data_IF_180826833855
#
_entry.id   IF_180826833855
#
_cell.length_a   1.000
_cell.length_b   1.000
_cell.length_c   1.000
_cell.angle_alpha   90.00
_cell.angle_beta   90.00
_cell.angle_gamma   90.00
#
_symmetry.space_group_name_H-M   'P 1'
#
loop_
_entity.id
_entity.type
_entity.pdbx_description
1 polymer ?
#
# COMPACT_ATOMS: atom_id res chain seq x y z
N UNK A 1 -32.11 6.60 -14.00
CA UNK A 1 -30.91 6.27 -13.54
C UNK A 1 -29.90 7.22 -13.98
N UNK A 2 -29.32 8.46 -12.82
CA UNK A 2 -28.52 8.69 -13.04
C UNK A 2 -27.09 8.39 -12.58
N UNK A 3 -26.02 7.92 -13.08
CA UNK A 3 -24.31 7.69 -12.82
C UNK A 3 -24.08 9.30 -11.93
N UNK A 4 -24.16 9.26 -10.49
CA UNK A 4 -23.37 10.26 -10.03
C UNK A 4 -21.64 10.18 -10.01
N UNK A 5 -20.91 10.85 -10.34
CA UNK A 5 -19.67 10.57 -10.98
C UNK A 5 -18.66 10.66 -9.60
N UNK A 6 -18.23 8.97 -10.34
CA UNK A 6 -16.75 8.82 -8.99
C UNK A 6 -16.50 10.14 -8.06
N UNK A 7 -15.76 10.31 -7.18
CA UNK A 7 -14.62 10.73 -6.60
C UNK A 7 -13.68 10.05 -6.93
N UNK A 8 -12.68 10.46 -7.82
CA UNK A 8 -11.73 10.61 -8.11
C UNK A 8 -10.56 10.91 -6.74
N UNK A 9 -9.72 9.73 -6.18
CA UNK A 9 -8.84 10.03 -4.64
C UNK A 9 -8.41 11.22 -5.40
N UNK A 10 -8.26 12.47 -5.30
CA UNK A 10 -7.23 13.11 -5.47
C UNK A 10 -6.24 13.75 -3.92
N UNK A 11 -5.27 12.81 -4.41
CA UNK A 11 -3.72 12.80 -3.72
C UNK A 11 -3.96 14.00 -3.12
N UNK A 12 -3.20 14.40 -2.36
CA UNK A 12 -3.49 15.84 -1.27
C UNK A 12 -2.34 17.01 -2.59
N UNK A 13 -2.93 17.14 -3.40
CA UNK A 13 -2.77 18.64 -4.11
C UNK A 13 -2.74 19.55 -3.02
N UNK A 14 -1.07 20.20 -3.15
CA UNK A 14 -0.89 21.38 -2.89
C UNK A 14 -1.50 22.63 -4.42
N UNK A 15 -3.09 23.17 -4.61
CA UNK A 15 -3.42 23.65 -5.37
C UNK A 15 -2.13 24.57 -5.74
N UNK A 16 -1.57 24.75 -7.16
CA UNK A 16 -0.28 25.73 -7.38
C UNK A 16 -0.96 26.33 -8.10
N UNK A 17 -0.81 27.48 -8.33
CA UNK A 17 -1.12 28.19 -9.86
C UNK A 17 -0.57 27.51 -11.12
N UNK A 18 -0.91 28.01 -12.03
CA UNK A 18 -0.41 27.68 -13.14
C UNK A 18 1.66 28.30 -13.72
N UNK A 19 2.11 27.01 -14.23
CA UNK A 19 3.55 27.49 -14.56
C UNK A 19 3.68 28.97 -15.32
N UNK A 20 3.89 30.35 -14.90
CA UNK A 20 4.45 31.15 -15.27
C UNK A 20 5.66 31.00 -15.11
N UNK A 21 6.70 31.31 -16.49
CA UNK A 21 7.70 31.19 -17.48
C UNK A 21 8.91 32.13 -16.92
N UNK A 22 9.38 31.62 -15.71
CA UNK A 22 10.63 32.05 -15.10
C UNK A 22 11.95 31.28 -15.11
N UNK A 23 12.90 31.52 -16.01
CA UNK A 23 14.17 30.75 -15.78
C UNK A 23 14.39 30.68 -14.67
N UNK A 24 14.50 29.39 -13.83
CA UNK A 24 15.28 29.11 -12.92
C UNK A 24 16.63 28.61 -12.90
N UNK A 25 17.73 29.10 -12.99
CA UNK A 25 18.99 28.70 -13.49
C UNK A 25 19.32 27.68 -12.47
N UNK A 26 18.98 26.30 -12.34
CA UNK A 26 19.03 24.87 -11.33
C UNK A 26 20.66 25.12 -11.24
N UNK A 27 21.44 25.48 -10.16
CA UNK A 27 22.69 24.64 -9.74
C UNK A 27 22.64 23.64 -9.50
N UNK A 28 23.73 22.99 -9.96
CA UNK A 28 24.03 21.54 -9.86
C UNK A 28 23.29 21.26 -8.15
N UNK A 29 22.90 20.15 -8.49
CA UNK A 29 22.71 19.55 -7.22
C UNK A 29 23.11 19.10 -6.35
N UNK A 30 23.65 19.44 -5.16
CA UNK A 30 24.78 18.55 -4.35
C UNK A 30 24.02 17.37 -3.81
N UNK A 31 24.79 16.55 -3.94
CA UNK A 31 24.41 14.54 -3.46
C UNK A 31 24.71 15.25 -1.83
N UNK A 32 23.19 15.24 -1.15
CA UNK A 32 23.32 15.15 0.63
C UNK A 32 24.18 14.18 0.64
N UNK A 33 24.87 14.84 1.48
CA UNK A 33 26.11 13.99 2.32
C UNK A 33 25.03 12.71 3.32
N UNK A 34 26.01 11.89 3.86
CA UNK A 34 25.94 10.61 4.84
C UNK A 34 25.10 11.14 5.83
N UNK A 35 26.03 12.24 6.65
CA UNK A 35 25.21 12.96 7.72
C UNK A 35 23.87 13.36 7.51
N UNK A 36 23.66 14.31 6.29
CA UNK A 36 22.22 14.80 5.55
C UNK A 36 21.46 13.54 5.63
N UNK A 37 21.49 12.10 5.24
CA UNK A 37 21.18 11.13 5.27
C UNK A 37 20.22 10.33 6.63
N UNK A 38 21.50 10.74 7.71
CA UNK A 38 21.52 10.41 8.57
C UNK A 38 19.95 10.95 9.39
N UNK A 39 19.89 12.64 9.18
CA UNK A 39 19.54 13.53 10.04
C UNK A 39 18.31 13.11 9.38
N UNK A 40 17.74 12.90 8.34
CA UNK A 40 16.83 12.63 7.73
C UNK A 40 15.70 11.61 8.16
N UNK A 41 16.80 10.67 8.32
CA UNK A 41 15.99 9.36 8.40
C UNK A 41 15.87 9.52 10.32
N UNK A 42 16.76 9.95 10.81
CA UNK A 42 16.47 10.16 12.70
C UNK A 42 14.94 11.05 12.58
N UNK A 43 14.94 12.01 11.64
CA UNK A 43 13.67 13.00 12.02
C UNK A 43 12.44 12.53 11.25
N UNK A 44 12.45 11.65 10.14
CA UNK A 44 11.37 10.61 9.92
C UNK A 44 10.59 10.01 10.60
N UNK A 45 11.74 8.76 11.45
CA UNK A 45 11.85 8.17 12.30
C UNK A 45 11.04 8.50 13.46
N UNK A 46 11.52 9.84 13.96
CA UNK A 46 10.76 10.17 15.47
C UNK A 46 9.12 11.56 14.78
N UNK A 47 8.58 11.18 13.80
CA UNK A 47 7.76 11.67 13.54
C UNK A 47 6.37 10.13 13.57
N UNK A 48 7.26 8.97 14.07
CA UNK A 48 6.19 7.82 13.77
C UNK A 48 6.47 6.50 13.21
N UNK A 49 7.06 6.85 11.84
CA UNK A 49 7.40 6.42 10.79
C UNK A 49 8.11 4.89 11.60
N UNK A 50 8.06 3.61 10.95
CA UNK A 50 8.76 2.58 11.74
C UNK A 50 9.83 2.41 10.48
N UNK A 51 9.57 2.84 9.36
CA UNK A 51 11.02 2.89 8.22
C UNK A 51 11.26 4.08 7.44
N UNK A 52 12.53 4.27 6.89
CA UNK A 52 12.76 5.54 6.53
C UNK A 52 13.94 4.94 5.68
N UNK A 53 13.95 4.95 4.25
CA UNK A 53 15.02 4.56 3.46
C UNK A 53 14.43 5.46 2.02
N UNK A 54 15.51 5.22 1.43
CA UNK A 54 15.80 6.46 -0.05
C UNK A 54 16.85 5.70 -0.69
N UNK A 55 15.65 5.58 -2.40
CA UNK A 55 15.92 5.31 -3.88
C UNK A 55 16.40 6.44 -4.39
N UNK A 56 16.99 6.23 -5.44
CA UNK A 56 17.53 6.86 -6.43
C UNK A 56 16.68 6.51 -7.74
N UNK A 57 15.65 8.12 -8.46
CA UNK A 57 15.15 7.94 -9.11
C UNK A 57 16.18 8.45 -10.91
N UNK A 58 16.33 7.32 -11.67
CA UNK A 58 17.67 7.54 -13.22
C UNK A 58 16.80 8.44 -14.04
N UNK A 59 16.92 9.52 -14.42
CA UNK A 59 16.51 10.32 -15.51
C UNK A 59 16.68 9.14 -16.59
N UNK A 60 15.29 9.72 -17.05
CA UNK A 60 15.47 9.42 -18.93
C UNK A 60 15.03 7.72 -19.04
N UNK A 61 15.93 6.59 -17.91
CA UNK A 61 15.97 5.71 -17.70
C UNK A 61 15.50 4.76 -16.65
N UNK A 62 14.18 3.95 -16.71
CA UNK A 62 13.92 3.15 -15.74
C UNK A 62 14.90 1.99 -15.69
N UNK A 63 15.59 1.84 -14.90
CA UNK A 63 16.76 1.05 -14.33
C UNK A 63 15.83 -0.59 -14.59
N UNK A 64 16.82 -1.66 -14.73
CA UNK A 64 16.72 -3.01 -15.15
C UNK A 64 15.69 -3.02 -13.90
N UNK A 65 15.53 -3.01 -12.98
CA UNK A 65 14.69 -3.64 -11.34
C UNK A 65 13.66 -3.21 -11.96
N UNK A 66 13.17 -2.07 -12.00
CA UNK A 66 12.30 -1.11 -12.20
C UNK A 66 11.66 -1.53 -13.46
N UNK A 67 12.38 -1.85 -14.48
CA UNK A 67 11.67 -2.18 -16.18
C UNK A 67 11.33 -3.38 -15.73
N UNK A 68 11.28 -4.34 -15.00
CA UNK A 68 11.02 -5.47 -14.93
C UNK A 68 9.53 -5.56 -13.96
N UNK A 69 9.42 -4.21 -12.85
CA UNK A 69 8.19 -4.44 -12.30
C UNK A 69 7.45 -3.47 -13.16
N UNK A 70 7.87 -3.19 -14.01
CA UNK A 70 6.26 -2.26 -14.97
C UNK A 70 6.20 -3.05 -15.97
N UNK A 71 7.23 -4.03 -16.61
CA UNK A 71 7.34 -4.77 -17.80
C UNK A 71 6.00 -6.36 -17.19
N UNK A 72 6.14 -6.61 -15.75
CA UNK A 72 5.30 -7.16 -14.61
C UNK A 72 3.56 -6.86 -14.60
N UNK A 73 3.51 -5.45 -14.12
CA UNK A 73 2.22 -4.80 -13.89
C UNK A 73 1.80 -4.90 -15.61
N UNK A 74 2.49 -5.04 -16.63
CA UNK A 74 2.02 -4.87 -18.07
C UNK A 74 1.20 -5.76 -18.21
N UNK A 75 1.84 -6.70 -17.99
CA UNK A 75 1.67 -8.18 -18.62
C UNK A 75 0.40 -8.81 -17.46
N UNK A 76 0.23 -8.35 -16.17
CA UNK A 76 -0.49 -8.22 -15.21
C UNK A 76 -1.85 -7.93 -16.12
N UNK A 77 -1.92 -6.66 -16.47
CA UNK A 77 -3.24 -6.15 -17.25
C UNK A 77 -4.02 -6.61 -18.00
N UNK A 78 -2.77 -7.05 -19.06
CA UNK A 78 -2.98 -7.61 -20.61
C UNK A 78 -3.79 -8.83 -20.42
N UNK A 79 -3.10 -9.45 -19.24
CA UNK A 79 -3.62 -10.76 -18.70
C UNK A 79 -5.30 -10.64 -17.81
N UNK A 80 -5.50 -9.20 -17.83
CA UNK A 80 -6.82 -8.87 -17.31
C UNK A 80 -6.85 -9.36 -15.62
N UNK A 81 -5.65 -9.40 -14.77
CA UNK A 81 -5.38 -9.92 -13.54
C UNK A 81 -6.08 -9.27 -12.47
N UNK A 82 -6.34 -7.84 -13.18
CA UNK A 82 -6.68 -6.48 -12.36
C UNK A 82 -8.17 -6.92 -12.00
N UNK A 83 -8.75 -7.64 -12.49
CA UNK A 83 -10.55 -7.49 -12.62
C UNK A 83 -11.24 -6.31 -12.62
N UNK A 84 -12.19 -5.66 -12.04
CA UNK A 84 -12.64 -4.18 -12.48
C UNK A 84 -11.93 -3.20 -11.80
N UNK A 85 -10.71 -2.87 -11.67
CA UNK A 85 -9.52 -2.17 -10.69
C UNK A 85 -9.26 -0.95 -12.28
N UNK A 86 -10.00 -1.15 -13.09
CA UNK A 86 -9.60 0.11 -14.11
C UNK A 86 -8.90 1.11 -14.07
N UNK A 87 -8.56 1.80 -12.34
CA UNK A 87 -8.08 3.15 -12.21
C UNK A 87 -6.05 2.92 -12.37
N UNK A 88 -5.41 1.07 -12.41
CA UNK A 88 -4.65 0.48 -12.58
C UNK A 88 -3.96 0.45 -13.80
N UNK A 89 -5.08 0.55 -14.63
CA UNK A 89 -5.01 0.69 -16.51
C UNK A 89 -4.51 2.11 -16.60
N UNK A 90 -5.67 2.96 -16.04
CA UNK A 90 -5.68 4.16 -16.26
C UNK A 90 -4.53 4.96 -16.00
N UNK A 91 -3.58 4.48 -14.93
CA UNK A 91 -2.84 4.96 -14.24
C UNK A 91 -1.18 4.01 -14.34
N UNK A 92 -1.60 3.65 -15.10
CA UNK A 92 -0.01 2.55 -15.65
C UNK A 92 1.08 3.50 -16.15
N UNK A 93 1.29 4.42 -17.02
CA UNK A 93 2.43 5.92 -17.44
C UNK A 93 2.90 6.32 -16.62
N UNK A 94 2.24 7.27 -15.14
CA UNK A 94 2.85 7.17 -14.02
C UNK A 94 3.36 6.22 -13.33
N UNK A 95 2.81 5.28 -13.33
CA UNK A 95 3.47 3.87 -12.70
C UNK A 95 4.95 3.70 -13.32
N UNK A 96 4.74 4.32 -14.50
CA UNK A 96 6.12 3.18 -15.54
C UNK A 96 6.60 4.37 -15.47
N UNK A 97 6.29 5.51 -15.11
CA UNK A 97 7.41 6.76 -15.55
C UNK A 97 7.46 8.02 -14.27
N UNK A 98 8.00 7.77 -13.33
CA UNK A 98 7.75 8.89 -12.00
C UNK A 98 8.25 10.31 -12.65
N UNK A 99 8.81 10.61 -13.45
CA UNK A 99 8.82 11.71 -14.10
C UNK A 99 7.56 12.80 -14.35
N UNK A 100 6.60 11.93 -14.87
CA UNK A 100 5.17 11.76 -14.70
C UNK A 100 4.49 12.43 -13.48
N UNK A 101 5.38 11.81 -12.63
CA UNK A 101 4.28 11.88 -11.16
C UNK A 101 5.43 13.28 -10.50
N UNK A 102 6.22 13.69 -10.67
CA UNK A 102 7.27 14.89 -10.30
C UNK A 102 8.11 15.10 -11.45
N UNK A 103 8.06 15.97 -12.06
CA UNK A 103 9.17 16.73 -13.50
C UNK A 103 10.50 16.64 -12.87
N UNK A 104 11.45 16.21 -12.98
CA UNK A 104 12.88 16.48 -12.24
C UNK A 104 12.85 15.57 -10.90
N UNK A 105 12.23 14.85 -10.58
CA UNK A 105 12.52 14.05 -9.60
C UNK A 105 13.46 13.23 -9.54
N UNK A 106 14.19 13.43 -8.56
CA UNK A 106 16.01 12.51 -8.34
C UNK A 106 16.03 11.68 -7.55
N UNK A 107 14.73 11.60 -6.44
CA UNK A 107 15.19 10.59 -5.16
C UNK A 107 13.84 10.45 -4.77
N UNK A 108 13.48 9.10 -4.62
CA UNK A 108 12.21 8.75 -3.66
C UNK A 108 12.73 8.31 -2.42
N UNK A 109 11.99 9.23 -1.15
CA UNK A 109 11.78 8.71 0.17
C UNK A 109 10.80 7.61 0.90
N UNK A 110 10.92 6.65 0.66
CA UNK A 110 10.75 5.33 1.26
C UNK A 110 9.99 5.46 2.59
N UNK A 111 9.04 5.80 2.84
CA UNK A 111 8.48 5.44 4.41
C UNK A 111 7.74 4.20 4.32
N UNK A 112 7.70 3.52 6.12
CA UNK A 112 7.02 2.44 6.47
C UNK A 112 6.32 2.26 7.62
N UNK A 113 5.02 2.04 7.86
CA UNK A 113 4.18 2.07 9.20
C UNK A 113 4.01 0.85 9.59
N UNK A 114 4.01 0.22 10.67
CA UNK A 114 4.09 -1.20 10.93
C UNK A 114 2.39 -1.01 11.51
N UNK A 115 1.39 -1.99 10.56
CA UNK A 115 0.83 -2.33 11.23
C UNK A 115 0.15 -3.94 11.89
N UNK A 116 0.91 -4.55 12.75
CA UNK A 116 0.77 -5.45 12.86
C UNK A 116 0.09 -5.34 14.49
N UNK A 117 -1.24 -5.96 14.76
CA UNK A 117 -1.80 -5.78 15.86
C UNK A 117 -1.63 -6.98 16.59
N UNK A 118 -1.14 -8.05 16.18
CA UNK A 118 -0.85 -8.90 16.79
C UNK A 118 -2.08 -10.19 16.24
N UNK A 119 -2.41 -11.17 17.60
CA UNK A 119 -3.76 -12.42 16.32
C UNK A 119 -4.74 -11.89 16.92
N UNK A 120 -5.52 -11.86 15.98
CA UNK A 120 -7.17 -12.05 16.57
C UNK A 120 -7.66 -13.22 17.08
N UNK A 121 -7.50 -13.67 18.24
CA UNK A 121 -7.95 -15.20 18.79
C UNK A 121 -9.55 -14.67 19.21
N UNK A 122 -10.39 -15.97 18.32
CA UNK A 122 -11.74 -16.08 18.59
C UNK A 122 -12.76 -14.93 18.32
N UNK A 123 -12.46 -14.11 17.07
CA UNK A 123 -13.63 -13.27 16.28
C UNK A 123 -14.26 -14.30 15.52
N UNK A 124 -15.74 -14.04 15.69
CA UNK A 124 -16.82 -14.98 14.93
C UNK A 124 -16.59 -14.86 13.34
N UNK A 125 -15.99 -13.50 13.43
CA UNK A 125 -15.80 -13.20 11.35
C UNK A 125 -14.37 -12.55 11.24
N UNK A 126 -13.61 -12.99 10.05
CA UNK A 126 -12.28 -12.41 10.16
C UNK A 126 -12.59 -11.30 9.28
N UNK A 127 -11.62 -10.52 9.94
CA UNK A 127 -11.63 -9.08 9.06
C UNK A 127 -9.85 -9.03 8.78
N UNK A 128 -9.40 -8.58 7.70
CA UNK A 128 -7.96 -8.03 7.32
C UNK A 128 -7.38 -7.27 8.61
N UNK A 129 -6.09 -7.61 8.77
CA UNK A 129 -5.65 -6.83 9.95
C UNK A 129 -5.49 -5.26 10.12
N UNK A 130 -5.24 -5.09 9.01
CA UNK A 130 -5.14 -3.53 8.75
C UNK A 130 -6.39 -2.70 9.22
N UNK A 131 -7.32 -2.94 8.72
CA UNK A 131 -9.08 -2.68 8.67
C UNK A 131 -9.12 -2.54 10.18
N UNK A 132 -8.65 -3.31 11.27
CA UNK A 132 -8.30 -3.32 12.71
C UNK A 132 -7.91 -1.73 13.41
N UNK A 133 -6.85 -1.08 12.75
CA UNK A 133 -7.01 0.38 12.87
C UNK A 133 -7.77 1.21 12.57
N UNK A 134 -7.73 2.80 12.58
CA UNK A 134 -8.13 3.81 12.39
C UNK A 134 -7.97 3.66 10.45
N UNK A 135 -8.50 4.69 9.95
CA UNK A 135 -8.53 4.39 8.23
C UNK A 135 -6.89 5.19 8.02
N UNK A 136 -5.83 4.29 7.90
CA UNK A 136 -4.43 4.81 7.57
C UNK A 136 -4.13 5.64 6.41
N UNK A 137 -4.99 6.23 5.61
CA UNK A 137 -5.07 7.11 5.05
C UNK A 137 -5.22 8.30 6.17
N UNK A 138 -5.74 8.62 6.77
CA UNK A 138 -6.46 9.96 7.50
C UNK A 138 -5.42 9.75 8.42
N UNK A 139 -4.53 9.00 8.76
CA UNK A 139 -3.31 8.93 9.93
C UNK A 139 -2.24 9.50 9.33
N UNK A 140 -1.91 8.89 8.29
CA UNK A 140 -0.65 8.86 7.00
C UNK A 140 -0.20 10.45 6.56
N UNK A 141 -1.78 10.59 5.86
CA UNK A 141 -1.78 11.94 4.99
C UNK A 141 -1.25 13.02 5.97
N UNK A 142 -1.77 13.70 6.96
CA UNK A 142 -0.54 14.48 7.99
C UNK A 142 0.77 14.36 8.47
N UNK A 143 0.51 13.01 8.53
CA UNK A 143 2.26 12.56 8.90
C UNK A 143 3.33 12.64 7.84
N UNK A 144 2.72 12.63 6.54
CA UNK A 144 3.00 13.09 5.25
C UNK A 144 3.71 14.47 5.09
N UNK A 145 2.61 15.65 5.01
CA UNK A 145 2.00 16.78 5.22
C UNK A 145 3.99 17.26 6.26
N UNK A 146 4.19 16.41 7.27
CA UNK A 146 5.27 16.64 8.18
C UNK A 146 6.55 16.26 7.56
N UNK A 147 6.46 15.46 7.16
CA UNK A 147 7.70 14.46 6.66
C UNK A 147 8.25 15.54 5.51
N UNK A 148 7.30 15.79 4.76
CA UNK A 148 7.55 17.10 3.47
C UNK A 148 7.91 18.72 4.25
N UNK A 149 7.76 18.74 5.30
CA UNK A 149 8.88 20.03 5.99
C UNK A 149 9.81 19.80 6.58
N UNK A 150 10.27 18.64 6.85
CA UNK A 150 11.20 17.83 7.18
C UNK A 150 12.40 18.16 6.35
N UNK A 151 11.70 17.93 5.07
CA UNK A 151 12.73 17.43 3.72
C UNK A 151 13.04 18.98 3.20
N UNK A 152 11.87 20.12 3.52
CA UNK A 152 12.21 21.52 3.45
C UNK A 152 13.39 21.84 4.12
N UNK A 153 13.01 21.70 5.87
CA UNK A 153 14.31 21.73 6.49
C UNK A 153 15.86 21.46 6.31
N UNK A 154 15.66 20.91 6.12
CA UNK A 154 16.98 19.50 6.32
C UNK A 154 17.38 19.42 4.55
N UNK A 155 17.18 20.05 3.50
CA UNK A 155 17.47 20.31 2.28
C UNK A 155 16.97 21.02 1.56
N UNK A 156 16.95 22.35 2.10
CA UNK A 156 16.74 23.93 1.75
C UNK A 156 15.53 23.63 0.45
N UNK A 157 14.87 22.35 0.01
CA UNK A 157 13.55 22.86 -0.82
C UNK A 157 12.46 23.43 -0.58
N UNK A 158 11.87 23.60 -1.21
CA UNK A 158 9.99 23.82 -1.18
C UNK A 158 9.12 23.20 -1.66
N UNK A 159 7.57 23.13 -1.18
CA UNK A 159 6.59 22.60 -1.06
C UNK A 159 6.00 21.97 -3.02
N UNK A 160 7.05 22.74 -3.55
CA UNK A 160 7.28 22.55 -4.92
C UNK A 160 7.86 21.65 -5.53
N UNK A 161 8.55 20.94 -4.58
CA UNK A 161 10.16 19.86 -4.82
C UNK A 161 9.54 19.01 -4.51
N UNK A 162 8.47 18.55 -4.38
CA UNK A 162 8.26 17.14 -3.61
C UNK A 162 7.09 16.42 -3.81
N UNK A 163 6.56 15.86 -4.09
CA UNK A 163 5.00 15.23 -4.15
C UNK A 163 5.06 13.40 -2.94
N UNK A 164 3.37 13.38 -2.31
CA UNK A 164 3.71 12.67 -1.62
C UNK A 164 2.67 11.45 -1.87
N UNK A 165 2.78 9.83 -1.59
CA UNK A 165 1.75 9.47 -1.61
C UNK A 165 1.56 8.34 -0.81
N UNK A 166 0.12 7.52 -0.34
CA UNK A 166 0.11 6.52 0.29
C UNK A 166 -1.11 5.57 -0.16
N UNK A 167 -0.92 4.54 -0.78
CA UNK A 167 -1.77 3.36 -1.16
C UNK A 167 -2.98 4.39 -2.91
N UNK A 168 -3.29 5.40 -2.46
CA UNK A 168 -3.97 6.04 -3.74
C UNK A 168 -2.77 7.10 -4.62
N UNK A 169 -1.67 6.76 -4.87
CA UNK A 169 -1.03 7.52 -5.54
C UNK A 169 -0.86 6.41 -6.92
N UNK A 170 -0.23 7.09 -8.01
CA UNK A 170 -0.03 6.30 -9.26
C UNK A 170 1.35 5.88 -9.54
N UNK A 171 1.89 5.31 -8.50
CA UNK A 171 3.10 4.76 -7.79
C UNK A 171 2.98 3.01 -7.46
N UNK A 172 4.06 2.44 -7.63
CA UNK A 172 5.22 1.10 -7.41
C UNK A 172 5.37 0.61 -6.27
N UNK A 173 4.81 1.65 -5.07
CA UNK A 173 5.19 1.46 -3.71
C UNK A 173 6.06 0.36 -3.61
N UNK A 174 5.85 -0.77 -3.76
CA UNK A 174 6.25 -2.25 -3.67
C UNK A 174 7.79 -2.15 -4.28
N UNK A 175 7.69 -1.87 -5.74
CA UNK A 175 8.88 -2.00 -6.05
C UNK A 175 9.81 -0.55 -5.77
N UNK A 176 9.18 0.60 -5.14
CA UNK A 176 10.34 1.53 -4.60
C UNK A 176 10.75 0.91 -3.43
N UNK A 177 10.05 0.56 -2.69
CA UNK A 177 10.39 -0.34 -1.42
C UNK A 177 11.46 -1.18 -1.37
N UNK A 178 11.18 -2.28 -2.79
CA UNK A 178 12.59 -2.91 -2.74
C UNK A 178 13.69 -2.36 -3.15
N UNK A 179 13.29 -1.23 -4.11
CA UNK A 179 15.06 -0.97 -4.46
C UNK A 179 15.42 0.08 -3.43
N UNK A 180 14.75 0.80 -2.64
CA UNK A 180 15.05 1.36 -1.00
C UNK A 180 15.81 0.54 0.02
N UNK A 181 15.44 -0.86 -0.31
CA UNK A 181 16.01 -2.11 0.85
C UNK A 181 15.32 -2.16 1.86
N UNK A 182 13.76 -1.95 1.91
CA UNK A 182 12.52 -1.99 3.06
C UNK A 182 12.51 -3.45 3.24
N UNK A 183 12.16 -4.07 1.86
CA UNK A 183 12.45 -5.51 1.88
C UNK A 183 12.46 -6.44 0.40
N UNK A 184 11.55 -7.16 0.02
CA UNK A 184 11.85 -7.79 -1.48
C UNK A 184 10.44 -8.58 -1.35
N UNK A 185 10.11 -8.36 -2.68
CA UNK A 185 8.64 -9.24 -3.50
C UNK A 185 8.94 -10.24 -3.25
N UNK A 186 7.68 -10.85 -2.00
CA UNK A 186 7.42 -12.56 -1.58
C UNK A 186 7.20 -13.18 -2.93
N UNK A 187 6.96 -14.37 -2.91
CA UNK A 187 5.87 -14.89 -3.45
C UNK A 187 4.26 -14.65 -3.75
N UNK A 188 4.04 -14.73 -2.61
CA UNK A 188 2.55 -13.86 -1.91
C UNK A 188 2.13 -12.58 -3.24
N UNK A 189 2.91 -11.63 -3.46
CA UNK A 189 3.21 -10.69 -4.04
C UNK A 189 2.59 -9.42 -3.02
N UNK A 190 3.37 -9.81 -1.87
CA UNK A 190 3.37 -8.38 -0.83
C UNK A 190 4.98 -8.24 -0.64
N UNK A 191 5.03 -7.12 -0.17
CA UNK A 191 6.53 -7.13 0.29
C UNK A 191 6.60 -7.38 1.71
N UNK A 192 7.73 -8.16 1.77
CA UNK A 192 8.43 -8.87 2.70
C UNK A 192 9.99 -7.87 3.39
N UNK A 193 9.39 -7.32 4.49
CA UNK A 193 10.41 -6.77 5.72
C UNK A 193 11.16 -8.23 6.29
N UNK A 194 12.16 -7.44 6.56
CA UNK A 194 12.86 -8.53 7.82
C UNK A 194 12.35 -8.49 8.87
N UNK A 195 12.51 -7.41 9.48
CA UNK A 195 11.97 -6.60 11.03
C UNK A 195 10.31 -6.48 10.84
N UNK A 196 9.74 -6.36 9.75
CA UNK A 196 8.27 -6.30 10.08
C UNK A 196 7.13 -7.06 9.61
N UNK A 197 8.24 -8.38 8.82
CA UNK A 197 7.18 -9.22 7.86
C UNK A 197 6.60 -8.25 6.53
N UNK A 198 5.26 -9.28 6.66
CA UNK A 198 4.44 -8.94 5.64
C UNK A 198 3.26 -7.43 5.69
N UNK A 199 3.66 -7.24 7.41
CA UNK A 199 2.40 -5.96 8.08
C UNK A 199 3.08 -4.45 7.83
N UNK A 200 3.79 -3.82 6.63
CA UNK A 200 3.95 -2.51 6.40
C UNK A 200 3.01 -1.70 5.31
N UNK A 201 2.55 -0.53 5.91
CA UNK A 201 1.81 -0.01 5.27
C UNK A 201 3.24 0.63 4.62
N UNK A 202 3.14 1.36 3.24
CA UNK A 202 4.08 2.07 2.76
C UNK A 202 3.62 3.18 2.16
N UNK A 203 4.52 4.53 1.98
CA UNK A 203 4.21 5.21 1.41
C UNK A 203 5.42 6.47 0.96
N UNK A 204 4.95 6.64 -0.45
CA UNK A 204 6.78 7.83 -0.86
C UNK A 204 6.23 8.95 -0.71
N UNK A 205 7.64 9.51 -0.77
CA UNK A 205 7.88 11.51 -1.06
C UNK A 205 8.93 10.98 -2.76
N UNK A 206 8.05 11.21 -3.49
CA UNK A 206 9.36 11.72 -4.60
C UNK A 206 9.74 13.23 -4.59
N UNK A 207 10.92 13.41 -5.04
CA UNK A 207 11.68 15.02 -4.62
C UNK A 207 13.14 14.94 -5.39
N UNK A 208 12.84 16.13 -6.07
CA UNK A 208 13.58 16.86 -6.87
C UNK A 208 15.44 16.93 -6.46
N UNK A 209 15.24 17.11 -4.88
CA UNK A 209 16.82 16.80 -4.37
C UNK A 209 17.43 15.31 -4.46
N UNK A 210 18.55 15.39 -4.80
CA UNK A 210 19.54 14.11 -4.84
C UNK A 210 19.50 14.08 -3.45
N UNK A 211 19.32 12.62 -3.04
CA UNK A 211 19.14 12.00 -1.94
C UNK A 211 20.16 10.65 -2.00
N UNK A 212 21.65 10.57 -1.10
CA UNK A 212 22.10 9.36 -1.80
C UNK A 212 20.87 7.49 -1.05
N UNK A 213 21.22 6.99 -2.09
CA UNK A 213 19.90 5.80 -1.97
C UNK A 213 21.08 4.95 -1.17
N UNK A 214 19.44 4.10 -0.40
CA UNK A 214 20.10 3.06 0.52
C UNK A 214 20.25 2.18 -0.50
N UNK A 215 21.35 0.58 -0.19
CA UNK A 215 21.01 -0.87 -0.80
C UNK A 215 20.10 -1.26 -0.86
N UNK A 216 19.65 -1.25 -2.40
CA UNK A 216 18.43 -2.01 -2.60
C UNK A 216 18.95 -3.90 -2.20
N UNK A 217 17.29 -4.36 -1.63
CA UNK A 217 17.22 -5.70 -1.64
C UNK A 217 17.64 -6.78 -2.73
N UNK A 218 18.87 -7.55 -2.85
CA UNK A 218 19.49 -8.19 -3.99
C UNK A 218 18.11 -9.49 -4.60
N UNK A 219 17.80 -9.64 -5.71
CA UNK A 219 17.11 -10.32 -6.03
C UNK A 219 15.76 -10.13 -6.42
N UNK A 220 15.07 -10.53 -7.85
CA UNK A 220 14.04 -10.56 -8.49
C UNK A 220 12.67 -11.23 -7.40
N UNK A 221 11.54 -11.22 -7.40
CA UNK A 221 10.40 -12.04 -7.03
C UNK A 221 10.18 -12.99 -6.89
N UNK A 222 10.31 -13.34 -5.37
CA UNK A 222 10.24 -14.90 -4.88
C UNK A 222 11.40 -15.28 -4.31
N UNK A 223 12.63 -14.73 -4.78
CA UNK A 223 13.82 -15.12 -4.38
C UNK A 223 14.27 -15.54 -3.23
N UNK A 224 13.93 -14.71 -2.36
CA UNK A 224 14.24 -14.93 -0.80
C UNK A 224 13.03 -16.08 -0.39
N UNK A 225 12.22 -16.25 -1.17
CA UNK A 225 11.26 -17.17 -0.37
C UNK A 225 11.69 -18.86 -1.05
N UNK A 226 12.72 -19.05 -1.70
CA UNK A 226 13.52 -19.99 -1.85
C UNK A 226 12.19 -21.48 -2.52
N UNK A 227 12.35 -22.52 -1.87
CA UNK A 227 11.83 -23.49 -2.07
C UNK A 227 10.13 -23.39 -1.60
N UNK A 228 10.06 -21.98 -0.59
CA UNK A 228 8.70 -21.87 0.38
C UNK A 228 7.45 -21.84 -0.76
N UNK A 229 6.44 -22.50 -0.55
CA UNK A 229 5.27 -22.43 -1.65
C UNK A 229 3.65 -22.61 -0.20
N UNK A 230 4.03 -22.03 1.01
CA UNK A 230 3.14 -22.03 1.88
C UNK A 230 1.75 -21.06 1.69
N UNK A 231 2.20 -20.23 1.19
CA UNK A 231 1.12 -19.05 0.47
C UNK A 231 0.56 -19.46 -0.34
N UNK A 232 1.23 -19.81 -1.30
CA UNK A 232 0.83 -20.44 -2.62
C UNK A 232 -0.70 -21.36 -2.34
N UNK A 233 0.07 -22.53 -1.42
CA UNK A 233 -0.71 -23.46 -0.86
C UNK A 233 -1.75 -23.14 0.24
N UNK A 234 -1.98 -22.37 0.83
CA UNK A 234 -2.48 -21.67 2.18
C UNK A 234 -3.77 -20.92 1.04
N UNK A 235 -3.51 -20.53 0.38
CA UNK A 235 -4.42 -19.24 -0.74
C UNK A 235 -5.68 -20.37 -0.85
N UNK A 236 -7.02 -19.76 -0.14
CA UNK A 236 -8.19 -20.98 -0.12
C UNK A 236 -8.84 -20.73 -1.65
N UNK A 237 -8.64 -20.04 -2.66
CA UNK A 237 -9.31 -19.64 -3.88
C UNK A 237 -7.99 -20.22 -5.17
N UNK A 238 -6.91 -20.41 -4.83
CA UNK A 238 -5.70 -20.21 -5.76
C UNK A 238 -5.66 -19.25 -6.36
N UNK A 239 -6.01 -18.04 -5.78
CA UNK A 239 -5.48 -16.69 -6.74
C UNK A 239 -3.71 -16.33 -7.14
N UNK A 240 -2.93 -17.21 -6.17
CA UNK A 240 -1.46 -16.91 -6.60
C UNK A 240 -0.99 -17.67 -7.70
N UNK A 241 -0.40 -17.34 -8.40
CA UNK A 241 0.16 -18.16 -9.40
C UNK A 241 1.56 -18.89 -8.62
N UNK A 242 1.56 -20.37 -9.16
CA UNK A 242 2.60 -21.02 -9.02
C UNK A 242 4.06 -20.95 -9.23
N UNK A 243 3.79 -20.42 -11.15
CA UNK A 243 4.68 -20.15 -11.70
C UNK A 243 4.46 -18.54 -11.48
N UNK A 244 5.60 -18.46 -11.63
CA UNK A 244 6.45 -17.31 -12.43
C UNK A 244 6.81 -16.39 -10.49
N UNK A 245 6.14 -16.57 -9.46
CA UNK A 245 5.96 -15.83 -8.55
C UNK A 245 5.12 -14.61 -8.36
N UNK A 246 4.98 -14.32 -7.15
CA UNK A 246 4.53 -12.94 -7.11
C UNK A 246 3.05 -12.25 -8.17
N UNK A 247 2.35 -13.17 -8.59
CA UNK A 247 1.35 -12.71 -9.59
C UNK A 247 0.24 -13.14 -8.69
N UNK A 248 -1.00 -12.26 -8.26
CA UNK A 248 -2.05 -12.64 -7.74
C UNK A 248 -2.88 -12.27 -9.69
N UNK A 249 -3.75 -13.40 -9.38
CA UNK A 249 -5.14 -12.93 -10.24
C UNK A 249 -6.51 -12.36 -9.09
N UNK A 250 -6.81 -11.19 -9.39
CA UNK A 250 -7.49 -10.41 -8.49
C UNK A 250 -9.08 -10.95 -8.40
N UNK A 251 -9.67 -11.55 -9.92
CA UNK A 251 -10.50 -12.16 -10.32
C UNK A 251 -11.30 -13.31 -9.17
N UNK A 252 -9.60 -13.65 -8.32
CA UNK A 252 -9.73 -14.89 -7.49
C UNK A 252 -9.37 -14.82 -6.13
N UNK A 253 -8.54 -13.31 -6.17
CA UNK A 253 -8.43 -13.11 -4.89
C UNK A 253 -9.95 -12.76 -3.62
N UNK A 254 -9.34 -13.38 -2.71
CA UNK A 254 -10.94 -12.89 -1.34
C UNK A 254 -10.87 -11.43 -1.00
N UNK A 255 -9.58 -11.11 -1.37
CA UNK A 255 -9.61 -9.36 -0.67
C UNK A 255 -9.97 -8.58 -1.71
N UNK A 256 -9.94 -8.79 -2.93
CA UNK A 256 -10.89 -8.48 -4.33
C UNK A 256 -11.68 -8.18 -3.80
N UNK A 257 -12.27 -10.21 -3.92
CA UNK A 257 -13.88 -10.05 -3.63
C UNK A 257 -14.70 -9.32 -2.44
N UNK A 258 -14.11 -9.35 -1.86
CA UNK A 258 -15.06 -9.04 -0.53
C UNK A 258 -14.31 -7.13 -0.21
N UNK A 259 -13.37 -6.44 -1.02
CA UNK A 259 -13.26 -5.00 -0.88
C UNK A 259 -13.46 -4.07 -1.95
N UNK A 260 -13.22 -5.00 -3.06
CA UNK A 260 -13.15 -4.21 -4.41
C UNK A 260 -13.95 -4.38 -5.20
N UNK A 261 -14.62 -5.81 -5.37
CA UNK A 261 -15.89 -6.37 -6.27
C UNK A 261 -16.37 -5.52 -5.95
N UNK A 262 -17.97 -4.38 -7.07
CA UNK A 262 -18.84 -4.23 -6.55
C UNK A 262 -20.13 -4.70 -7.04
N UNK A 263 -20.01 -5.97 -7.98
CA UNK A 263 -21.00 -6.92 -8.19
C UNK A 263 -21.03 -8.31 -7.00
N UNK A 264 -21.82 -9.11 -7.58
CA UNK A 264 -22.14 -10.58 -7.11
C UNK A 264 -20.79 -11.33 -6.64
N UNK A 265 -20.66 -12.00 -5.80
CA UNK A 265 -19.51 -12.82 -5.64
C UNK A 265 -19.69 -14.22 -6.02
N UNK A 266 -19.20 -14.52 -7.08
CA UNK A 266 -19.16 -15.60 -8.09
C UNK A 266 -19.24 -16.43 -6.55
N UNK A 267 -20.51 -17.54 -7.61
CA UNK A 267 -20.31 -18.80 -6.41
C UNK A 267 -19.77 -19.82 -5.95
N UNK A 268 -18.85 -20.30 -6.73
CA UNK A 268 -17.57 -21.18 -6.94
C UNK A 268 -16.65 -20.85 -5.77
N UNK A 269 -16.36 -19.28 -5.62
CA UNK A 269 -15.61 -18.83 -4.41
C UNK A 269 -16.80 -18.31 -3.08
N UNK A 270 -17.96 -18.51 -2.91
CA UNK A 270 -18.20 -18.56 -1.30
C UNK A 270 -17.60 -19.38 -0.82
N UNK A 271 -18.11 -20.73 -1.10
CA UNK A 271 -17.67 -21.37 0.15
C UNK A 271 -16.13 -21.60 0.74
N UNK A 272 -15.34 -20.64 -0.22
CA UNK A 272 -13.76 -20.60 -0.12
C UNK A 272 -13.54 -19.63 0.26
N UNK A 273 -14.01 -18.35 0.20
CA UNK A 273 -14.28 -17.43 1.35
C UNK A 273 -14.53 -17.43 2.93
N UNK A 274 -15.39 -18.19 3.20
CA UNK A 274 -15.03 -19.07 4.56
C UNK A 274 -15.92 -17.77 5.76
N UNK A 275 -15.05 -17.78 6.87
CA UNK A 275 -15.72 -16.83 7.44
C UNK A 275 -15.12 -15.01 7.29
N UNK A 276 -14.56 -14.85 6.29
CA UNK A 276 -13.90 -13.64 5.82
C UNK A 276 -14.82 -12.66 5.03
N UNK A 277 -14.94 -11.73 5.91
CA UNK A 277 -16.10 -10.52 5.98
C UNK A 277 -15.49 -9.37 4.75
N UNK A 278 -14.26 -9.29 5.37
CA UNK A 278 -13.82 -7.96 4.92
C UNK A 278 -11.36 -8.13 4.24
N UNK A 279 -11.12 -8.58 3.45
CA UNK A 279 -10.19 -8.86 3.43
C UNK A 279 -9.91 -10.21 3.56
N UNK A 280 -8.58 -10.45 3.22
CA UNK A 280 -7.70 -11.82 3.41
C UNK A 280 -6.58 -11.66 3.84
N UNK A 281 -6.06 -12.43 4.75
CA UNK A 281 -4.43 -12.18 5.49
C UNK A 281 -3.65 -13.52 4.90
N UNK A 282 -4.64 -14.42 4.94
CA UNK A 282 -4.03 -15.76 4.63
C UNK A 282 -2.29 -16.06 4.13
N UNK A 283 -2.49 -15.55 2.97
CA UNK A 283 -1.16 -15.61 2.47
C UNK A 283 -0.06 -14.81 2.89
N UNK A 284 -0.64 -13.69 3.95
CA UNK A 284 0.47 -13.26 4.69
C UNK A 284 0.89 -14.12 6.07
N UNK A 285 -0.26 -14.31 6.52
CA UNK A 285 -0.32 -15.01 7.89
C UNK A 285 0.55 -16.54 7.95
N UNK A 286 0.60 -17.32 6.95
CA UNK A 286 1.66 -18.30 6.74
C UNK A 286 2.76 -18.21 6.13
N UNK A 287 3.42 -16.80 5.77
CA UNK A 287 4.39 -16.22 5.64
C UNK A 287 5.33 -16.57 6.94
N UNK A 288 6.52 -17.43 6.52
CA UNK A 288 7.54 -17.59 8.12
C UNK A 288 8.24 -16.71 8.13
N UNK A 289 8.24 -15.88 7.31
CA UNK A 289 8.81 -14.28 7.57
C UNK A 289 8.50 -13.53 8.64
N UNK A 290 7.16 -13.73 8.84
CA UNK A 290 6.57 -13.29 10.14
C UNK A 290 6.83 -13.53 11.43
N UNK A 291 7.49 -14.62 11.76
CA UNK A 291 8.21 -14.97 12.83
C UNK A 291 9.06 -14.06 13.82
N UNK A 292 9.47 -13.17 12.89
CA UNK A 292 10.64 -11.99 13.13
C UNK A 292 9.56 -10.55 13.01
N UNK A 293 8.65 -10.78 12.48
CA UNK A 293 7.92 -9.40 12.67
C UNK A 293 7.74 -8.62 14.23
N UNK A 294 8.07 -7.59 14.38
CA UNK A 294 7.33 -6.91 15.38
C UNK A 294 6.38 -6.32 15.71
N UNK A 295 5.66 -6.41 16.71
CA UNK A 295 4.37 -5.89 17.12
C UNK A 295 4.37 -3.59 16.56
N UNK A 296 3.37 -3.75 16.12
CA UNK A 296 3.29 -2.06 15.95
C UNK A 296 3.52 -1.52 17.51
N UNK A 297 4.02 -0.34 17.09
CA UNK A 297 4.03 1.07 18.37
C UNK A 297 3.06 1.35 18.58
N UNK A 298 1.97 2.08 17.65
CA UNK A 298 0.99 2.29 17.32
C UNK A 298 1.14 4.16 17.28
N UNK A 299 2.69 4.15 17.10
CA UNK A 299 3.13 6.03 16.94
C UNK A 299 2.12 7.14 15.95
N UNK A 300 1.41 6.47 14.73
CA UNK A 300 0.48 6.96 13.48
C UNK A 300 -1.01 6.07 13.29
N UNK A 301 -0.50 4.90 13.90
CA UNK A 301 -1.88 4.14 13.57
C UNK A 301 -3.07 4.43 15.01
N UNK A 302 -3.88 5.21 15.72
CA UNK A 302 -4.60 4.60 16.35
C UNK A 302 -5.11 3.34 16.15
N UNK A 303 -4.75 2.49 17.05
CA UNK A 303 -5.42 1.48 18.03
C UNK A 303 -7.14 2.24 18.14
N UNK A 304 -7.56 1.63 17.08
CA UNK A 304 -8.74 1.65 17.71
C UNK A 304 -8.67 0.53 17.85
N UNK A 305 -9.63 0.24 19.04
CA UNK A 305 -9.69 -1.07 19.70
C UNK A 305 -10.33 -2.16 18.60
N UNK A 306 -9.72 -2.67 18.33
CA UNK A 306 -9.75 -4.40 17.09
C UNK A 306 -10.91 -4.96 17.91
N UNK A 307 -10.84 -4.61 19.01
CA UNK A 307 -12.32 -5.37 19.52
C UNK A 307 -13.56 -5.04 19.52
N UNK A 308 -14.18 -3.82 19.04
CA UNK A 308 -14.75 -3.75 18.11
C UNK A 308 -15.62 -3.99 16.76
N UNK A 309 -14.29 -4.58 15.79
CA UNK A 309 -15.18 -5.07 14.81
C UNK A 309 -14.84 -7.10 15.05
N UNK A 310 -14.01 -7.02 15.81
CA UNK A 310 -13.58 -8.64 16.38
C UNK A 310 -14.58 -8.85 17.20
N UNK A 311 -15.84 -8.06 17.87
CA UNK A 311 -16.99 -8.22 18.86
C UNK A 311 -18.33 -8.04 18.13
N UNK A 312 -18.30 -7.67 16.57
CA UNK A 312 -19.35 -7.66 16.20
C UNK A 312 -19.32 -9.29 15.51
N UNK A 313 -21.31 -10.07 15.37
CA UNK A 313 -21.77 -10.93 15.31
C UNK A 313 -21.90 -10.68 13.66
N UNK A 314 -22.33 -11.75 13.26
CA UNK A 314 -22.34 -11.63 12.05
C UNK A 314 -24.24 -11.22 11.78
N UNK A 315 -25.28 -11.73 12.55
CA UNK A 315 -26.46 -11.64 12.93
C UNK A 315 -26.76 -10.12 13.46
N UNK A 316 -25.41 -9.64 14.30
CA UNK A 316 -25.31 -7.47 14.47
C UNK A 316 -24.80 -6.40 13.00
N UNK A 317 -24.37 -7.39 12.43
CA UNK A 317 -23.59 -6.86 10.97
C UNK A 317 -24.97 -6.79 9.79
N UNK A 318 -25.66 -7.94 9.60
CA UNK A 318 -26.80 -8.40 9.04
C UNK A 318 -27.64 -7.36 9.17
N UNK A 319 -27.93 -7.01 10.62
CA UNK A 319 -29.44 -6.09 10.97
C UNK A 319 -28.72 -4.29 11.05
N UNK A 320 -27.67 -4.07 10.18
CA UNK A 320 -26.92 -3.02 10.45
C UNK A 320 -27.75 -2.11 9.23
N UNK A 321 -28.39 -0.96 9.46
CA UNK A 321 -29.51 0.31 9.08
C UNK A 321 -27.67 1.19 7.95
N UNK A 322 -27.98 2.30 7.30
CA UNK A 322 -27.14 3.09 6.82
C UNK A 322 -26.51 4.08 7.84
N UNK A 323 -27.41 4.39 9.40
CA UNK A 323 -27.04 5.38 10.02
C UNK A 323 -25.93 4.48 10.63
N UNK A 324 -25.97 3.50 11.12
CA UNK A 324 -25.73 2.39 12.04
C UNK A 324 -24.07 2.06 11.25
N UNK A 325 -24.26 1.49 10.28
CA UNK A 325 -22.89 1.97 9.64
C UNK A 325 -22.35 3.14 9.08
N UNK A 326 -22.77 3.96 9.10
CA UNK A 326 -22.06 5.43 9.20
C UNK A 326 -21.18 4.92 10.63
N UNK A 327 -22.54 5.00 11.75
CA UNK A 327 -21.52 5.39 12.71
C UNK A 327 -20.41 4.14 13.29
N UNK A 328 -20.63 3.69 13.17
CA UNK A 328 -19.60 2.09 13.54
C UNK A 328 -18.28 2.30 12.73
N UNK A 329 -18.59 2.60 11.25
CA UNK A 329 -17.11 2.25 9.97
C UNK A 329 -16.71 3.65 10.23
N UNK A 330 -17.06 4.48 11.07
CA UNK A 330 -16.84 6.22 10.74
C UNK A 330 -15.12 5.86 10.44
N UNK A 331 -14.37 6.55 10.15
CA UNK A 331 -12.87 6.80 9.55
C UNK A 331 -12.45 5.49 10.22
N UNK A 332 -12.68 4.26 9.29
CA UNK A 332 -12.17 3.00 9.33
C UNK A 332 -11.92 2.94 7.55
N UNK A 333 -11.39 1.97 7.00
CA UNK A 333 -11.04 1.38 5.59
C UNK A 333 -12.33 0.39 5.02
N UNK A 334 -13.23 -0.39 6.35
CA UNK A 334 -14.57 -0.79 6.11
C UNK A 334 -15.16 -0.08 5.39
N UNK A 335 -15.43 1.10 5.58
CA UNK A 335 -16.38 2.43 5.30
C UNK A 335 -16.40 2.35 3.40
N UNK A 336 -14.92 1.90 2.65
CA UNK A 336 -14.56 1.54 1.41
C UNK A 336 -16.07 0.84 0.76
N UNK A 337 -16.24 -0.16 1.17
CA UNK A 337 -17.01 -1.59 0.17
C UNK A 337 -18.37 -0.19 0.57
N UNK A 338 -19.27 0.09 1.31
CA UNK A 338 -20.47 1.01 1.47
C UNK A 338 -21.52 -0.41 2.57
N UNK A 339 -22.22 -0.13 2.96
CA UNK A 339 -23.33 -1.22 3.87
C UNK A 339 -23.58 -1.83 2.02
N UNK A 340 -24.04 -1.64 0.98
CA UNK A 340 -24.62 -3.15 0.70
C UNK A 340 -23.40 -4.26 0.18
N UNK A 341 -22.41 -3.34 -0.15
CA UNK A 341 -20.60 -4.39 0.15
C UNK A 341 -20.35 -5.12 0.95
N UNK A 342 -20.87 -4.76 2.38
CA UNK A 342 -20.36 -5.60 3.50
C UNK A 342 -21.90 -7.07 3.84
N UNK A 343 -22.96 -6.41 3.39
CA UNK A 343 -24.04 -6.90 3.55
C UNK A 343 -24.27 -8.04 3.01
N UNK A 344 -23.44 -7.90 1.36
CA UNK A 344 -23.45 -8.69 0.48
C UNK A 344 -21.94 -10.14 1.03
N UNK A 345 -21.15 -9.30 1.71
CA UNK A 345 -20.15 -10.13 2.25
C UNK A 345 -20.61 -11.03 3.59
N UNK A 346 -21.65 -10.13 4.01
CA UNK A 346 -22.23 -10.84 4.91
C UNK A 346 -22.91 -12.66 4.70
N UNK A 347 -23.64 -11.73 3.66
CA UNK A 347 -24.74 -13.21 3.20
C UNK A 347 -23.89 -14.08 2.41
N UNK A 348 -22.72 -14.37 2.09
CA UNK A 348 -21.77 -15.09 1.77
C UNK A 348 -21.38 -15.81 2.90
N UNK A 349 -20.87 -14.92 4.18
CA UNK A 349 -20.49 -15.61 5.16
C UNK A 349 -21.14 -16.61 6.26
N UNK A 350 -22.69 -16.03 6.24
CA UNK A 350 -23.88 -16.94 6.87
C UNK A 350 -23.98 -18.10 5.90
#
# INVERSE_FOLDING_TARGET
MNAMPQKTGEGGRNDAPAPGSAGASFSAPKIASVAVNRTLRERLLALGFDVARFARVEPGAVDDAMSQSVAALRAWLDAGCHADMGWLERGFEKRANPGLVLPGARSVVVLGVNYNPGLFKGAPMRWARYACHADYHDSMKPALARAGRVLEEVLGITGDDYRYYADTGPVLERAWAERAGVGFAGKNAMLVSREFGNWLFLAEIFVRAEIAPDEPFAGGWGRLCGKCTRCLDACPTGALAREGGGVVDSRLCVAYQTIENRGAIPRELREKIGARIFGCDVCAEVCPWNRFARASRGALLDARPGSALARLSLREVLALTPEKFASVFRGTAVKRIKLAGLLRNACVVA
#
